data_IF_640615135727
#
_entry.id   IF_640615135727
#
_cell.length_a   1.000
_cell.length_b   1.000
_cell.length_c   1.000
_cell.angle_alpha   90.00
_cell.angle_beta   90.00
_cell.angle_gamma   90.00
#
_symmetry.space_group_name_H-M   'P 1'
#
loop_
_entity.id
_entity.type
_entity.pdbx_description
1 polymer ?
#
# COMPACT_ATOMS: atom_id res chain seq x y z
N UNK A 1 -0.57 -7.63 -3.38
CA UNK A 1 0.12 -8.65 -2.49
C UNK A 1 -1.10 -8.33 -1.04
N UNK A 2 -1.09 -9.50 -0.54
CA UNK A 2 -1.52 -9.91 0.75
C UNK A 2 -0.54 -10.56 1.91
N UNK A 3 -0.50 -9.58 2.63
CA UNK A 3 0.58 -10.02 3.89
C UNK A 3 -0.32 -10.83 4.80
N UNK A 4 0.48 -12.25 5.29
CA UNK A 4 -0.48 -13.17 6.11
C UNK A 4 0.07 -12.44 7.49
N UNK A 5 1.65 -12.80 7.21
CA UNK A 5 2.82 -12.29 8.84
C UNK A 5 3.32 -11.80 9.20
N UNK A 6 3.90 -10.82 9.81
CA UNK A 6 5.08 -10.20 10.14
C UNK A 6 6.15 -10.92 9.50
N UNK A 7 6.92 -9.86 9.26
CA UNK A 7 8.77 -10.42 9.60
C UNK A 7 9.45 -9.86 10.32
N UNK A 8 10.69 -10.47 11.07
CA UNK A 8 11.20 -9.75 11.98
C UNK A 8 12.69 -9.21 11.31
N UNK A 9 13.55 -8.53 11.88
CA UNK A 9 14.59 -8.02 11.02
C UNK A 9 15.53 -8.95 11.32
N UNK A 10 16.42 -9.10 10.13
CA UNK A 10 17.25 -10.10 9.71
C UNK A 10 16.69 -11.25 9.28
N UNK A 11 15.40 -11.63 9.86
CA UNK A 11 14.64 -13.03 8.99
C UNK A 11 14.99 -13.00 7.75
N UNK A 12 15.49 -14.29 7.22
CA UNK A 12 15.82 -14.64 6.05
C UNK A 12 14.39 -14.63 5.34
N UNK A 13 14.18 -14.00 4.41
CA UNK A 13 12.93 -14.73 3.39
C UNK A 13 13.31 -15.64 2.37
N UNK A 14 12.43 -16.19 1.71
CA UNK A 14 12.06 -16.67 0.13
C UNK A 14 10.93 -16.08 -0.44
N UNK A 15 11.24 -15.66 -2.08
CA UNK A 15 10.61 -15.34 -2.71
C UNK A 15 10.48 -16.51 -3.82
N UNK A 16 9.22 -16.96 -4.15
CA UNK A 16 8.65 -17.80 -5.37
C UNK A 16 7.91 -17.06 -6.73
N UNK A 17 8.47 -17.00 -7.56
CA UNK A 17 7.75 -16.47 -8.77
C UNK A 17 7.39 -17.97 -9.57
N UNK A 18 5.98 -18.05 -9.83
CA UNK A 18 5.41 -18.79 -10.75
C UNK A 18 4.63 -18.53 -11.93
N UNK A 19 5.44 -18.26 -13.10
CA UNK A 19 4.51 -17.84 -14.03
C UNK A 19 3.31 -18.48 -14.56
N UNK A 20 2.67 -17.55 -15.20
CA UNK A 20 1.29 -18.30 -15.38
C UNK A 20 1.13 -17.59 -16.77
N UNK A 21 -0.35 -18.04 -17.21
CA UNK A 21 -0.84 -17.43 -18.66
C UNK A 21 -1.55 -16.10 -18.01
N UNK A 22 -0.99 -14.82 -19.13
CA UNK A 22 -1.05 -13.28 -18.60
C UNK A 22 -0.90 -12.87 -17.23
N UNK A 23 -0.53 -13.75 -16.34
CA UNK A 23 -0.54 -13.33 -14.98
C UNK A 23 0.68 -14.70 -14.09
N UNK A 24 1.18 -13.69 -13.44
CA UNK A 24 2.26 -14.16 -12.33
C UNK A 24 2.40 -14.56 -11.07
N UNK A 25 2.33 -15.37 -10.04
CA UNK A 25 2.16 -15.41 -8.70
C UNK A 25 3.40 -15.29 -8.15
N UNK A 26 2.86 -14.64 -7.24
CA UNK A 26 4.55 -14.54 -6.15
C UNK A 26 3.98 -14.90 -4.92
N UNK A 27 4.99 -15.87 -4.09
CA UNK A 27 4.77 -16.32 -2.61
C UNK A 27 5.74 -16.28 -2.04
N UNK A 28 5.89 -15.63 -0.81
CA UNK A 28 6.58 -15.53 -0.25
C UNK A 28 7.05 -15.94 1.22
N UNK A 29 7.62 -16.98 1.30
CA UNK A 29 8.55 -17.86 2.89
C UNK A 29 9.27 -17.40 4.00
N UNK A 30 9.35 -17.55 5.06
CA UNK A 30 9.95 -17.09 6.10
C UNK A 30 11.00 -18.39 6.38
N UNK A 31 12.07 -18.29 7.09
CA UNK A 31 12.91 -19.69 7.30
C UNK A 31 12.13 -20.41 7.59
N UNK A 32 10.85 -20.26 8.50
CA UNK A 32 10.65 -21.63 9.00
C UNK A 32 9.30 -22.32 7.90
N UNK A 33 9.56 -21.52 6.54
CA UNK A 33 8.25 -22.36 5.64
C UNK A 33 7.34 -21.68 5.59
N UNK A 34 6.91 -20.70 6.55
CA UNK A 34 5.83 -20.55 6.80
C UNK A 34 5.22 -19.55 5.93
N UNK A 35 4.14 -19.21 4.83
CA UNK A 35 3.81 -18.19 3.89
C UNK A 35 3.29 -16.89 4.91
N UNK A 36 4.40 -15.60 4.52
CA UNK A 36 4.00 -14.56 5.04
C UNK A 36 3.44 -13.70 4.14
N UNK A 37 3.97 -13.67 2.68
CA UNK A 37 2.86 -12.81 1.46
C UNK A 37 2.37 -13.88 0.42
N UNK A 38 1.59 -13.21 -0.22
CA UNK A 38 1.42 -13.67 -1.85
C UNK A 38 0.68 -12.53 -2.24
N UNK A 39 0.82 -12.91 -3.71
CA UNK A 39 -0.16 -11.92 -4.46
C UNK A 39 0.31 -12.58 -6.11
N UNK A 40 -0.05 -11.41 -7.15
CA UNK A 40 0.16 -11.79 -8.39
C UNK A 40 0.55 -10.37 -9.15
N UNK A 41 0.83 -10.70 -10.42
CA UNK A 41 1.78 -9.44 -11.42
C UNK A 41 1.21 -9.78 -12.79
N UNK A 42 0.59 -8.56 -13.37
CA UNK A 42 -0.23 -9.00 -14.90
C UNK A 42 0.65 -7.89 -15.54
N UNK A 43 1.12 -8.07 -16.91
CA UNK A 43 1.66 -7.00 -17.37
C UNK A 43 0.71 -6.81 -17.93
N UNK A 44 -0.26 -7.04 -18.09
CA UNK A 44 -1.50 -6.26 -19.04
C UNK A 44 -1.79 -4.80 -18.79
N UNK A 45 -2.98 -4.29 -19.13
CA UNK A 45 -4.13 -3.22 -18.60
C UNK A 45 -4.33 -3.56 -17.76
N UNK A 46 -4.68 -2.51 -16.51
CA UNK A 46 -5.32 -2.85 -15.22
C UNK A 46 -6.21 -3.27 -15.77
N UNK A 47 -6.81 -4.04 -14.74
CA UNK A 47 -8.02 -4.35 -14.53
C UNK A 47 -9.27 -3.46 -14.14
N UNK A 48 -10.58 -3.13 -14.53
CA UNK A 48 -11.60 -1.87 -14.68
C UNK A 48 -11.71 -2.79 -12.67
N UNK A 49 -12.38 -3.52 -12.46
CA UNK A 49 -12.07 -3.74 -10.83
C UNK A 49 -10.85 -4.90 -10.18
N UNK A 50 -9.74 -4.40 -9.70
CA UNK A 50 -8.70 -4.35 -8.79
C UNK A 50 -9.30 -6.04 -7.99
N UNK A 51 -8.61 -6.56 -7.26
CA UNK A 51 -8.37 -7.67 -6.29
C UNK A 51 -9.46 -6.65 -5.44
N UNK A 52 -8.38 -5.93 -4.59
CA UNK A 52 -8.98 -4.92 -3.69
C UNK A 52 -10.69 -4.66 -3.66
N UNK A 53 -10.35 -4.04 -4.66
CA UNK A 53 -11.55 -3.19 -5.52
C UNK A 53 -12.95 -4.59 -5.24
N UNK A 54 -12.41 -5.60 -5.28
CA UNK A 54 -13.74 -6.98 -5.41
C UNK A 54 -14.01 -7.33 -3.80
N UNK A 55 -12.71 -6.95 -3.13
CA UNK A 55 -13.18 -7.49 -1.68
C UNK A 55 -13.67 -6.53 -0.80
N UNK A 56 -13.54 -5.27 -1.11
CA UNK A 56 -14.10 -4.45 -0.18
C UNK A 56 -15.16 -4.27 -0.13
N UNK A 57 -16.07 -4.60 -1.08
CA UNK A 57 -17.98 -4.48 -0.18
C UNK A 57 -18.16 -5.87 0.19
N UNK A 58 -17.02 -6.91 0.25
CA UNK A 58 -17.35 -7.97 1.51
C UNK A 58 -16.40 -7.85 2.58
N UNK A 59 -16.42 -6.40 2.96
CA UNK A 59 -15.86 -6.14 3.90
C UNK A 59 -16.93 -5.67 5.42
N UNK A 60 -17.53 -5.87 6.17
CA UNK A 60 -18.11 -5.46 7.11
C UNK A 60 -17.54 -4.20 7.58
N UNK A 61 -18.18 -2.95 7.29
CA UNK A 61 -17.46 -1.37 8.15
C UNK A 61 -17.73 -2.10 9.69
N UNK A 62 -17.09 -1.19 10.21
CA UNK A 62 -16.63 -0.86 11.88
C UNK A 62 -18.36 -0.23 12.32
N UNK A 63 -18.46 -0.50 13.03
CA UNK A 63 -19.79 0.22 13.78
C UNK A 63 -19.85 1.30 14.22
N UNK A 64 -20.12 2.10 14.19
CA UNK A 64 -20.42 3.74 15.12
C UNK A 64 -19.77 3.77 16.56
N UNK A 65 -18.82 4.43 16.54
CA UNK A 65 -18.06 4.75 17.98
C UNK A 65 -17.14 3.09 18.34
N UNK A 66 -17.28 2.36 17.82
CA UNK A 66 -16.12 0.90 18.21
C UNK A 66 -14.93 1.64 17.70
N UNK A 67 -14.29 2.26 17.12
CA UNK A 67 -12.96 2.71 16.33
C UNK A 67 -12.84 3.71 17.91
N UNK A 68 -11.24 3.76 17.71
CA UNK A 68 -10.63 4.81 18.65
C UNK A 68 -9.10 5.36 18.45
N UNK A 69 -8.50 4.29 17.39
CA UNK A 69 -7.20 4.79 16.41
C UNK A 69 -7.42 5.70 15.65
N UNK A 70 -8.91 5.28 15.06
CA UNK A 70 -9.14 6.02 13.53
C UNK A 70 -10.60 6.60 14.21
N UNK A 71 -10.90 6.36 15.29
CA UNK A 71 -12.10 7.67 15.55
C UNK A 71 -12.21 8.98 15.22
N UNK A 72 -11.47 9.81 14.81
CA UNK A 72 -11.92 10.64 13.98
C UNK A 72 -11.61 10.67 12.24
N UNK A 73 -11.91 9.53 11.83
CA UNK A 73 -11.92 9.52 10.15
C UNK A 73 -13.69 8.86 9.72
N UNK A 74 -14.04 9.18 8.60
CA UNK A 74 -15.05 9.01 7.88
C UNK A 74 -14.39 8.26 6.56
N UNK A 75 -15.20 7.13 5.99
CA UNK A 75 -15.41 6.96 4.58
C UNK A 75 -16.05 8.10 4.03
N UNK A 76 -14.76 8.70 2.55
CA UNK A 76 -15.22 9.33 1.77
C UNK A 76 -13.95 10.44 1.91
N UNK A 77 -13.65 10.67 3.11
CA UNK A 77 -12.53 11.42 3.94
C UNK A 77 -11.27 11.41 2.48
N UNK A 78 -10.96 12.72 1.78
CA UNK A 78 -9.98 12.88 0.43
C UNK A 78 -9.14 14.09 0.64
N UNK A 79 -8.25 13.78 0.45
CA UNK A 79 -7.67 15.10 0.48
C UNK A 79 -6.48 14.81 -0.91
N UNK A 80 -6.47 15.94 -1.97
CA UNK A 80 -6.01 16.30 -3.42
C UNK A 80 -4.90 17.11 -3.29
N UNK A 81 -4.50 17.44 -4.27
CA UNK A 81 -3.59 18.20 -4.05
C UNK A 81 -1.55 17.96 -3.73
N UNK A 82 -1.83 16.79 -3.86
CA UNK A 82 -0.06 16.11 -2.96
C UNK A 82 1.00 16.39 -3.76
N UNK A 83 1.66 16.83 -3.88
CA UNK A 83 3.00 17.27 -4.64
C UNK A 83 3.45 15.36 -4.43
N UNK A 84 3.95 14.37 -5.49
CA UNK A 84 4.28 13.85 -5.29
C UNK A 84 5.66 14.43 -6.32
N UNK A 85 7.12 13.69 -6.02
CA UNK A 85 8.39 13.52 -6.50
C UNK A 85 8.89 11.95 -6.20
N UNK A 86 9.96 11.38 -7.10
CA UNK A 86 10.80 10.90 -6.45
C UNK A 86 12.33 11.43 -7.32
N UNK A 87 13.25 11.87 -6.80
CA UNK A 87 14.67 12.63 -7.37
C UNK A 87 15.04 11.14 -7.54
N UNK A 88 16.05 11.54 -8.76
CA UNK A 88 16.66 11.06 -9.46
C UNK A 88 18.20 10.05 -8.68
N UNK A 89 18.50 10.78 -7.76
CA UNK A 89 19.38 10.60 -6.75
C UNK A 89 19.23 9.66 -5.75
N UNK A 90 17.49 9.63 -5.49
CA UNK A 90 17.13 9.25 -4.00
C UNK A 90 16.73 7.41 -4.74
N UNK A 91 16.36 7.62 -6.13
CA UNK A 91 16.17 6.35 -6.89
C UNK A 91 17.70 5.67 -7.23
N UNK A 92 18.50 6.28 -7.32
CA UNK A 92 19.93 5.70 -7.61
C UNK A 92 20.38 5.32 -6.15
N UNK A 93 20.35 6.26 -5.49
CA UNK A 93 20.50 5.22 -4.46
C UNK A 93 19.62 4.11 -3.29
N UNK A 94 18.40 4.16 -3.96
CA UNK A 94 18.32 2.89 -3.60
C UNK A 94 18.15 1.72 -4.30
N UNK A 95 18.75 1.93 -5.88
CA UNK A 95 19.07 0.62 -6.39
C UNK A 95 20.67 -0.04 -5.72
N UNK A 96 21.55 0.31 -5.73
CA UNK A 96 22.23 0.21 -4.96
C UNK A 96 22.58 -1.04 -3.91
N UNK A 97 20.86 -0.84 -3.28
CA UNK A 97 20.84 -2.08 -2.04
C UNK A 97 20.01 -3.09 -3.18
N UNK A 98 19.62 -3.18 -4.62
CA UNK A 98 19.05 -4.52 -4.96
C UNK A 98 20.06 -5.86 -5.67
N UNK A 99 20.21 -6.16 -5.34
CA UNK A 99 21.53 -7.18 -5.88
C UNK A 99 21.44 -7.16 -7.54
N UNK A 100 20.30 -7.26 -8.08
CA UNK A 100 20.36 -7.58 -9.36
C UNK A 100 18.79 -6.20 -9.81
N UNK A 101 19.45 -5.24 -10.36
CA UNK A 101 18.16 -3.94 -10.54
C UNK A 101 18.12 -4.79 -12.16
N UNK A 102 16.43 -4.40 -12.50
CA UNK A 102 16.36 -4.38 -13.99
C UNK A 102 16.88 -3.02 -14.31
N UNK A 103 17.15 -3.21 -15.76
CA UNK A 103 18.23 -2.30 -16.23
C UNK A 103 17.78 -0.73 -16.61
N UNK A 104 15.95 -1.08 -16.72
CA UNK A 104 15.10 0.33 -16.98
C UNK A 104 14.80 1.38 -16.13
N UNK A 105 15.25 0.75 -14.46
CA UNK A 105 15.52 1.45 -13.34
C UNK A 105 16.43 2.54 -13.05
N UNK A 106 17.56 2.37 -13.74
CA UNK A 106 18.81 3.17 -13.58
C UNK A 106 18.79 3.99 -15.43
N UNK A 107 18.55 3.05 -16.35
CA UNK A 107 18.52 3.70 -17.72
C UNK A 107 18.04 5.03 -18.15
N UNK A 108 16.22 4.51 -17.58
CA UNK A 108 15.28 5.10 -17.62
C UNK A 108 14.48 5.60 -16.45
N UNK A 109 14.87 5.68 -15.60
CA UNK A 109 14.62 6.08 -14.47
C UNK A 109 13.13 5.69 -13.70
N UNK A 110 12.82 4.61 -14.45
CA UNK A 110 11.44 4.12 -14.12
C UNK A 110 11.48 3.23 -12.49
N UNK A 111 10.66 3.91 -11.99
CA UNK A 111 9.84 3.66 -10.52
C UNK A 111 9.94 2.40 -10.33
N UNK A 112 10.66 1.92 -9.76
CA UNK A 112 10.04 -0.27 -9.53
C UNK A 112 9.22 0.14 -8.42
N UNK A 113 7.87 -1.05 -8.39
CA UNK A 113 7.04 -0.95 -7.42
C UNK A 113 7.34 -0.90 -6.06
N UNK A 114 8.36 -0.84 -5.32
CA UNK A 114 8.14 -0.66 -3.93
C UNK A 114 8.26 0.79 -3.99
N UNK A 115 9.05 1.51 -4.90
CA UNK A 115 9.05 3.18 -4.85
C UNK A 115 7.92 3.84 -5.16
N UNK A 116 6.83 2.97 -5.98
CA UNK A 116 5.58 3.50 -5.83
C UNK A 116 4.65 3.39 -4.62
N UNK A 117 4.62 2.38 -3.81
CA UNK A 117 4.49 1.93 -2.84
C UNK A 117 4.89 3.04 -1.86
N UNK A 118 6.16 3.19 -1.48
CA UNK A 118 6.53 4.27 -0.63
C UNK A 118 6.28 5.67 -0.82
N UNK A 119 5.79 6.10 -2.66
CA UNK A 119 5.46 7.55 -2.92
C UNK A 119 3.76 7.73 -2.27
N UNK A 120 3.46 6.68 -3.04
CA UNK A 120 2.02 6.28 -2.78
C UNK A 120 1.79 6.43 -0.85
N UNK A 121 2.18 5.60 0.00
CA UNK A 121 2.36 5.49 1.62
C UNK A 121 2.74 7.03 2.29
N UNK A 122 3.77 7.12 1.91
CA UNK A 122 4.04 9.24 2.05
C UNK A 122 3.14 10.19 2.07
N UNK A 123 2.19 10.14 1.03
CA UNK A 123 0.65 10.89 0.98
C UNK A 123 -0.10 10.55 1.77
N UNK A 124 -0.07 9.29 2.38
CA UNK A 124 -0.88 9.17 3.54
C UNK A 124 -1.17 9.86 4.59
N UNK A 125 -0.20 10.41 5.17
CA UNK A 125 -0.20 11.38 6.22
C UNK A 125 -0.68 12.58 6.01
N UNK A 126 -1.17 13.22 4.68
CA UNK A 126 -2.00 13.97 4.14
C UNK A 126 -3.23 14.22 4.89
N UNK A 127 -3.90 12.70 4.48
CA UNK A 127 -5.65 12.27 4.86
C UNK A 127 -5.43 11.67 6.64
N UNK A 128 -4.06 10.82 6.97
CA UNK A 128 -4.52 10.24 8.22
C UNK A 128 -3.53 11.12 9.39
N UNK A 129 -3.29 12.03 9.11
CA UNK A 129 -2.32 13.08 9.91
C UNK A 129 -2.78 13.02 11.66
N UNK A 130 -4.08 12.33 11.84
CA UNK A 130 -4.70 12.57 13.19
C UNK A 130 -4.98 11.00 13.69
N UNK A 131 -4.11 10.22 12.80
CA UNK A 131 -4.12 8.85 13.50
C UNK A 131 -3.62 8.56 15.04
N UNK A 132 -4.02 7.88 15.83
CA UNK A 132 -3.71 7.66 17.31
C UNK A 132 -2.79 7.18 17.39
N UNK A 133 -1.83 6.84 18.84
CA UNK A 133 -0.27 6.20 18.38
C UNK A 133 -0.65 4.53 18.64
N UNK A 134 -0.64 4.09 17.04
CA UNK A 134 -0.37 2.44 17.36
C UNK A 134 0.55 1.82 16.54
N UNK A 135 1.22 1.18 16.57
CA UNK A 135 1.84 0.18 15.02
C UNK A 135 1.07 -0.37 13.90
N UNK A 136 1.15 0.46 12.78
CA UNK A 136 0.79 -0.06 11.64
C UNK A 136 1.37 -1.17 11.12
N UNK A 137 0.84 -2.33 10.66
CA UNK A 137 1.13 -3.35 9.35
C UNK A 137 0.85 -3.17 8.34
N UNK A 138 1.08 -3.74 6.85
CA UNK A 138 0.75 -3.27 5.97
C UNK A 138 -0.81 -4.92 5.79
N UNK A 139 -1.57 -4.76 5.57
CA UNK A 139 -2.23 -5.98 5.47
C UNK A 139 -2.47 -6.58 4.00
N UNK A 140 -2.80 -5.64 2.79
CA UNK A 140 -2.81 -5.42 1.44
C UNK A 140 -1.97 -4.41 0.85
N UNK A 141 -1.74 -4.67 -0.21
CA UNK A 141 -1.85 -3.81 -0.84
C UNK A 141 -1.94 -4.07 -2.23
N UNK A 142 -2.07 -3.03 -3.43
CA UNK A 142 -1.69 -3.20 -5.39
C UNK A 142 -1.53 -2.20 -5.54
N UNK A 143 -1.06 -1.87 -6.80
CA UNK A 143 -0.22 -1.14 -7.57
C UNK A 143 -0.98 -1.47 -8.73
N UNK A 144 -1.39 0.05 -9.20
CA UNK A 144 -1.84 -0.40 -11.12
C UNK A 144 -1.32 0.78 -11.32
N UNK A 145 -0.63 0.77 -12.85
CA UNK A 145 -0.01 1.79 -13.81
C UNK A 145 -1.28 1.82 -14.90
N UNK A 146 -1.78 2.85 -15.11
CA UNK A 146 -2.72 3.21 -16.13
C UNK A 146 -2.14 3.41 -17.38
N UNK A 147 -1.54 4.58 -17.28
CA UNK A 147 -0.59 4.98 -18.80
C UNK A 147 1.06 5.14 -17.96
N UNK A 148 1.99 4.05 -18.82
CA UNK A 148 3.07 3.37 -18.87
C UNK A 148 3.70 3.42 -17.70
N UNK A 149 4.50 3.76 -17.36
CA UNK A 149 5.60 3.28 -16.16
C UNK A 149 5.81 4.93 -15.40
N UNK A 150 5.70 5.01 -13.93
CA UNK A 150 6.06 6.09 -13.76
C UNK A 150 7.52 6.66 -13.14
N UNK A 151 8.15 7.78 -13.79
CA UNK A 151 9.53 7.48 -13.83
C UNK A 151 10.32 8.63 -12.44
N UNK A 152 11.48 8.96 -11.86
CA UNK A 152 11.94 9.56 -11.39
C UNK A 152 12.35 10.66 -11.73
N UNK A 153 12.20 12.07 -11.48
CA UNK A 153 12.73 13.13 -11.70
C UNK A 153 11.00 13.70 -12.38
N UNK A 154 9.80 13.37 -12.44
CA UNK A 154 9.16 13.51 -12.75
C UNK A 154 8.07 14.08 -11.69
N UNK A 155 7.30 15.13 -11.91
CA UNK A 155 6.10 15.69 -10.57
C UNK A 155 4.78 15.20 -11.26
N UNK A 156 4.25 14.45 -9.98
CA UNK A 156 2.79 14.09 -10.90
C UNK A 156 1.73 14.31 -9.06
N UNK A 157 0.56 14.52 -9.30
CA UNK A 157 -0.41 14.80 -8.19
C UNK A 157 -1.10 13.81 -7.83
N UNK A 158 -1.03 13.71 -6.36
CA UNK A 158 -1.21 12.50 -5.31
C UNK A 158 -3.05 13.25 -4.64
N UNK A 159 -3.75 12.22 -5.03
CA UNK A 159 -5.28 12.32 -4.54
C UNK A 159 -5.27 11.08 -3.44
N UNK A 160 -5.53 11.03 -1.82
CA UNK A 160 -5.90 10.07 -1.33
C UNK A 160 -7.22 10.59 -0.90
N UNK A 161 -7.74 8.84 -0.91
CA UNK A 161 -9.08 8.77 -0.08
C UNK A 161 -9.13 7.63 0.78
N UNK A 162 -10.52 7.68 1.52
CA UNK A 162 -10.60 6.44 2.66
C UNK A 162 -11.56 5.95 2.04
N UNK A 163 -11.71 4.70 1.64
CA UNK A 163 -12.39 4.09 1.17
C UNK A 163 -13.81 2.99 1.74
N UNK A 164 -12.97 2.73 3.29
CA UNK A 164 -13.47 1.39 4.19
C UNK A 164 -12.07 1.59 5.68
N UNK A 165 -13.46 1.52 6.73
CA UNK A 165 -12.89 1.32 7.97
C UNK A 165 -13.63 0.64 8.74
N UNK A 166 -13.01 -0.79 8.87
CA UNK A 166 -12.89 -2.29 9.49
C UNK A 166 -12.63 -2.45 10.94
N UNK A 167 -12.61 -3.17 11.63
CA UNK A 167 -12.09 -3.79 13.02
C UNK A 167 -12.08 -5.01 12.85
N UNK A 168 -11.29 -5.91 13.46
CA UNK A 168 -11.18 -7.07 14.10
C UNK A 168 -10.98 -7.35 16.17
N UNK A 169 -10.58 -8.16 16.29
CA UNK A 169 -10.74 -8.33 17.69
C UNK A 169 -9.12 -7.88 17.55
N UNK A 170 -8.29 -7.67 16.92
CA UNK A 170 -7.08 -7.43 17.19
C UNK A 170 -6.18 -5.92 16.53
N UNK A 171 -7.04 -5.51 15.62
CA UNK A 171 -6.92 -4.68 14.64
C UNK A 171 -8.08 -3.64 14.32
N UNK A 172 -8.20 -2.15 14.32
CA UNK A 172 -8.60 -1.36 13.11
C UNK A 172 -7.89 -1.07 11.79
N UNK A 173 -8.45 -1.66 11.11
CA UNK A 173 -8.23 -1.38 9.62
C UNK A 173 -8.66 -0.32 8.65
N UNK A 174 -7.54 0.63 8.34
CA UNK A 174 -8.26 1.30 7.14
C UNK A 174 -7.57 0.83 5.28
N UNK A 175 -8.60 1.16 4.37
CA UNK A 175 -8.89 0.86 3.30
C UNK A 175 -8.58 1.78 2.46
N UNK A 176 -7.78 2.61 1.92
CA UNK A 176 -7.62 3.62 1.14
C UNK A 176 -6.82 3.95 -0.01
N UNK A 177 -7.42 4.37 -1.13
CA UNK A 177 -6.08 4.77 -2.17
C UNK A 177 -5.74 6.06 -2.58
N UNK A 178 -4.50 6.04 -2.98
CA UNK A 178 -3.90 6.97 -3.69
C UNK A 178 -3.74 7.03 -5.16
N UNK A 179 -4.27 7.73 -5.89
CA UNK A 179 -4.07 8.13 -7.12
C UNK A 179 -3.14 9.12 -7.35
N UNK A 180 -2.60 8.63 -8.68
CA UNK A 180 -1.54 9.43 -8.97
C UNK A 180 -2.01 9.87 -9.89
N UNK A 181 -2.11 11.50 -10.46
CA UNK A 181 -1.97 12.18 -11.84
C UNK A 181 -0.91 13.01 -12.38
N UNK A 182 -0.75 12.98 -13.52
CA UNK A 182 -0.02 13.86 -14.66
C UNK A 182 -0.65 15.61 -14.22
N UNK A 183 0.50 16.33 -13.61
CA UNK A 183 -0.27 17.53 -13.59
C UNK A 183 -0.64 18.30 -14.75
N UNK A 184 -0.01 17.87 -15.70
CA UNK A 184 -0.28 18.65 -16.99
C UNK A 184 -1.05 18.06 -17.69
N UNK A 185 -1.88 17.05 -17.89
CA UNK A 185 -2.88 16.87 -18.63
C UNK A 185 -3.76 16.28 -17.22
N UNK A 186 -4.10 16.67 -16.56
CA UNK A 186 -4.74 16.01 -15.07
C UNK A 186 -5.61 14.36 -15.09
N UNK A 187 -4.47 13.88 -15.65
CA UNK A 187 -5.07 12.60 -16.32
C UNK A 187 -4.28 11.57 -15.29
N UNK A 188 -4.87 10.31 -14.77
CA UNK A 188 -4.52 9.25 -13.68
C UNK A 188 -3.53 8.48 -14.45
N UNK A 189 -2.50 8.56 -14.05
CA UNK A 189 -1.42 7.75 -14.49
C UNK A 189 -1.23 6.42 -14.00
N UNK A 190 -1.69 6.35 -12.32
CA UNK A 190 -1.33 5.01 -11.16
C UNK A 190 -2.59 5.42 -10.15
N UNK A 191 -2.54 4.42 -9.03
CA UNK A 191 -2.81 4.17 -7.71
C UNK A 191 -2.27 2.89 -7.62
N UNK A 192 -2.02 3.69 -6.29
CA UNK A 192 -1.59 2.49 -5.04
C UNK A 192 -3.12 2.25 -3.92
N UNK A 193 -3.64 0.68 -3.94
CA UNK A 193 -4.62 0.90 -2.98
C UNK A 193 -4.04 0.18 -1.69
N UNK A 194 -4.05 0.50 -0.57
CA UNK A 194 -3.63 -0.10 0.36
C UNK A 194 -5.01 -0.72 1.76
N UNK A 195 -4.56 -1.74 2.53
CA UNK A 195 -5.10 -2.07 3.62
C UNK A 195 -4.13 -1.98 4.99
N UNK A 196 -4.07 -1.07 5.61
CA UNK A 196 -3.31 -1.02 6.81
C UNK A 196 -4.34 -1.48 8.17
N UNK A 197 -3.15 -2.75 9.11
CA UNK A 197 -3.98 -2.63 10.43
C UNK A 197 -3.13 -1.66 10.85
N UNK A 198 -4.18 -1.34 12.18
CA UNK A 198 -3.68 -0.87 13.28
C UNK A 198 -3.78 -1.49 14.30
N UNK A 199 -2.59 -2.10 15.20
CA UNK A 199 -2.43 -3.08 16.28
C UNK A 199 -3.15 -2.69 17.34
N UNK A 200 -4.14 -2.61 17.86
CA UNK A 200 -5.09 -2.35 19.04
C UNK A 200 -4.07 -2.52 20.15
N UNK A 201 -3.82 -3.98 20.53
CA UNK A 201 -2.36 -4.17 21.40
C UNK A 201 -1.33 -3.21 21.35
N UNK A 202 -1.10 -2.70 20.49
CA UNK A 202 0.29 -1.35 20.71
C UNK A 202 -0.24 -0.08 21.03
N UNK A 203 -1.63 0.28 20.90
CA UNK A 203 -1.80 1.65 21.36
C UNK A 203 -2.65 1.41 22.56
N UNK A 204 -2.45 2.81 23.41
CA UNK A 204 -2.64 3.01 24.64
C UNK A 204 -4.49 3.56 24.85
N UNK A 205 -4.89 3.94 23.74
CA UNK A 205 -6.49 4.38 23.48
C UNK A 205 -6.90 2.96 23.60
N UNK A 206 -6.68 1.59 23.92
CA UNK A 206 -7.35 0.37 23.53
C UNK A 206 -6.57 -0.31 25.24
N UNK A 207 -5.68 0.25 25.78
CA UNK A 207 -4.96 -0.51 27.44
C UNK A 207 -6.04 0.14 28.23
N UNK A 208 -6.83 1.02 28.34
CA UNK A 208 -7.35 1.68 29.62
C UNK A 208 -9.11 1.18 29.26
N UNK A 209 -9.38 -0.24 29.19
CA UNK A 209 -10.58 -0.96 29.30
C UNK A 209 -11.25 -1.60 27.60
N UNK A 210 -11.36 -1.95 27.19
CA UNK A 210 -12.40 -2.95 26.24
C UNK A 210 -13.72 -2.57 27.21
N UNK A 211 -14.51 -1.73 26.35
CA UNK A 211 -16.20 -2.19 26.36
C UNK A 211 -16.53 -3.84 26.79
N UNK A 212 -16.99 -4.63 27.78
CA UNK A 212 -17.39 -5.76 27.73
C UNK A 212 -18.47 -6.12 26.39
#
# INVERSE_FOLDING_TARGET
MHFTQATVDAEKVRAVVTPGEGRARLTMFNEAGAKICEGTASPSAPDSLSELARRLPMQAPAEPGRLRILADYGVGDEVGGIPLRVEIADLASALERITEPHRLYADEHVLPPSHLVRLAHGARSKVLAKVGPSVGLFGSLEVRQYRGPLRAGVDYVGRTKLLRLTESPKTENVWYDVVIADPASGEDVGCVQFVIRLMKASSPLWANGAPG
#
